data_IF_086053974378
#
_entry.id   IF_086053974378
#
_cell.length_a   1.000
_cell.length_b   1.000
_cell.length_c   1.000
_cell.angle_alpha   90.00
_cell.angle_beta   90.00
_cell.angle_gamma   90.00
#
_symmetry.space_group_name_H-M   'P 1'
#
loop_
_entity.id
_entity.type
_entity.pdbx_description
1 polymer ?
#
# COMPACT_ATOMS: atom_id res chain seq x y z
N UNK A 1 -3.53 34.30 -13.78
CA UNK A 1 -3.95 34.99 -12.27
C UNK A 1 -4.94 34.04 -11.80
N UNK A 2 -5.34 33.65 -10.75
CA UNK A 2 -5.96 32.96 -9.83
C UNK A 2 -7.59 34.46 -9.60
N UNK A 3 -8.68 33.94 -9.20
CA UNK A 3 -9.22 35.14 -9.09
C UNK A 3 -9.45 36.09 -7.70
N UNK A 4 -8.19 36.45 -7.39
CA UNK A 4 -7.93 37.23 -6.48
C UNK A 4 -6.33 38.24 -7.50
N UNK A 5 -6.10 37.89 -8.50
CA UNK A 5 -4.65 38.46 -9.13
C UNK A 5 -3.52 37.98 -9.08
N UNK A 6 -3.36 37.05 -8.16
CA UNK A 6 -2.37 35.96 -7.63
C UNK A 6 -1.83 35.74 -8.78
N UNK A 7 -0.54 35.04 -9.21
CA UNK A 7 0.69 33.95 -9.81
C UNK A 7 -0.20 32.70 -9.51
N UNK A 8 -1.37 32.20 -10.65
CA UNK A 8 -1.60 30.74 -10.81
C UNK A 8 -0.73 29.68 -10.70
N UNK A 9 0.06 28.79 -10.12
CA UNK A 9 0.55 27.38 -9.98
C UNK A 9 -0.05 26.07 -10.08
N UNK A 10 0.14 25.79 -11.17
CA UNK A 10 -0.68 24.04 -10.98
C UNK A 10 0.66 23.19 -11.24
N UNK A 11 0.42 21.77 -11.54
CA UNK A 11 1.04 20.87 -11.90
C UNK A 11 0.03 19.58 -12.91
N UNK A 12 1.35 19.54 -13.82
CA UNK A 12 0.78 19.13 -14.59
C UNK A 12 1.12 17.58 -14.98
N UNK A 13 0.32 16.20 -14.60
CA UNK A 13 0.71 14.71 -14.58
C UNK A 13 0.02 14.31 -16.36
N UNK A 14 0.77 12.84 -16.39
CA UNK A 14 0.11 12.24 -17.17
C UNK A 14 -0.93 12.07 -16.42
N UNK A 15 -1.94 11.61 -17.44
CA UNK A 15 -3.25 11.03 -16.92
C UNK A 15 -3.35 9.53 -16.61
N UNK A 16 -3.98 9.08 -15.60
CA UNK A 16 -3.94 7.06 -15.62
C UNK A 16 -5.61 7.34 -15.55
N UNK A 17 -5.36 6.61 -16.89
CA UNK A 17 -6.90 5.93 -17.08
C UNK A 17 -7.98 5.22 -16.10
N UNK A 18 -7.01 4.08 -15.07
CA UNK A 18 -7.86 3.17 -14.61
C UNK A 18 -7.71 4.08 -13.18
N UNK A 19 -7.53 5.29 -12.80
CA UNK A 19 -7.67 6.24 -11.77
C UNK A 19 -7.13 5.53 -10.85
N UNK A 20 -7.26 5.51 -8.98
CA UNK A 20 -6.74 5.53 -8.13
C UNK A 20 -6.96 4.32 -7.50
N UNK A 21 -6.10 3.63 -6.92
CA UNK A 21 -6.84 2.01 -5.73
C UNK A 21 -7.70 1.94 -5.15
N UNK A 22 -8.22 3.11 -4.36
CA UNK A 22 -9.26 3.32 -3.53
C UNK A 22 -10.97 2.91 -4.28
N UNK A 23 -10.66 3.41 -5.55
CA UNK A 23 -11.96 2.85 -6.21
C UNK A 23 -11.74 1.72 -6.78
N UNK A 24 -10.72 0.87 -6.55
CA UNK A 24 -10.36 -0.42 -6.93
C UNK A 24 -11.19 -1.48 -5.62
N UNK A 25 -10.27 -1.07 -4.44
CA UNK A 25 -10.62 -1.74 -2.84
C UNK A 25 -12.26 -1.57 -2.79
N UNK A 26 -12.58 -0.06 -2.55
CA UNK A 26 -13.92 0.58 -2.45
C UNK A 26 -15.17 1.06 -3.20
N UNK A 27 -15.48 0.31 -4.53
CA UNK A 27 -15.88 0.78 -5.78
C UNK A 27 -17.30 1.19 -5.05
N UNK A 28 -17.67 3.04 -5.63
CA UNK A 28 -18.74 2.81 -5.26
C UNK A 28 -19.74 2.74 -6.27
N UNK A 29 -21.21 2.70 -5.57
CA UNK A 29 -22.12 1.98 -6.54
C UNK A 29 -22.84 2.72 -7.81
N UNK A 30 -21.92 4.10 -8.27
CA UNK A 30 -22.55 5.12 -8.97
C UNK A 30 -21.87 5.77 -10.28
N UNK A 31 -20.82 4.89 -10.51
CA UNK A 31 -19.95 5.59 -11.59
C UNK A 31 -20.04 4.99 -13.17
N UNK A 32 -20.17 3.69 -12.86
CA UNK A 32 -20.31 3.01 -14.63
C UNK A 32 -20.25 1.96 -14.07
N UNK A 33 -21.47 0.63 -14.53
CA UNK A 33 -21.70 -1.12 -14.61
C UNK A 33 -21.04 -1.35 -14.64
N UNK A 34 -19.34 -1.11 -14.37
CA UNK A 34 -18.33 -2.09 -14.86
C UNK A 34 -17.88 -2.20 -13.18
N UNK A 35 -17.82 -3.51 -12.64
CA UNK A 35 -17.47 -3.85 -11.47
C UNK A 35 -15.63 -4.23 -11.24
N UNK A 36 -15.50 -2.78 -11.08
CA UNK A 36 -14.13 -2.84 -10.69
C UNK A 36 -13.66 -3.55 -9.28
N UNK A 37 -12.79 -4.63 -9.52
CA UNK A 37 -12.56 -5.84 -8.48
C UNK A 37 -11.13 -6.28 -9.04
N UNK A 38 -10.27 -6.41 -8.03
CA UNK A 38 -8.74 -6.82 -8.35
C UNK A 38 -8.81 -8.15 -7.67
N UNK A 39 -8.39 -9.20 -8.75
CA UNK A 39 -7.54 -10.33 -8.22
C UNK A 39 -6.29 -10.43 -6.89
N UNK A 40 -5.97 -11.76 -6.51
CA UNK A 40 -5.05 -11.25 -5.54
C UNK A 40 -3.95 -11.02 -6.58
N UNK A 41 -3.44 -11.56 -7.64
CA UNK A 41 -2.51 -11.36 -8.76
C UNK A 41 -2.03 -9.75 -8.85
N UNK A 42 -3.29 -9.24 -8.95
CA UNK A 42 -3.29 -7.52 -9.84
C UNK A 42 -2.93 -6.72 -7.98
N UNK A 43 -3.78 -7.39 -6.94
CA UNK A 43 -2.92 -6.68 -5.39
C UNK A 43 -1.79 -6.77 -5.23
N UNK A 44 -1.16 -8.42 -5.49
CA UNK A 44 0.17 -8.48 -5.44
C UNK A 44 1.51 -7.80 -6.22
N UNK A 45 0.95 -7.86 -7.64
CA UNK A 45 1.20 -6.74 -9.02
C UNK A 45 1.40 -5.09 -8.11
N UNK A 46 0.29 -4.71 -7.66
CA UNK A 46 0.30 -3.35 -7.33
C UNK A 46 1.35 -2.73 -6.02
N UNK A 47 1.03 -4.28 -5.09
CA UNK A 47 1.62 -4.40 -4.14
C UNK A 47 3.32 -4.05 -4.45
N UNK A 48 3.65 -4.72 -4.96
CA UNK A 48 5.06 -4.39 -6.16
C UNK A 48 5.74 -3.01 -6.32
N UNK A 49 4.43 -2.94 -6.91
CA UNK A 49 5.23 -1.60 -7.79
C UNK A 49 5.38 -0.23 -6.66
N UNK A 50 3.97 -0.66 -5.65
CA UNK A 50 4.09 0.43 -4.88
C UNK A 50 5.29 0.52 -3.95
N UNK A 51 5.76 -0.73 -3.42
CA UNK A 51 7.13 -1.16 -2.78
C UNK A 51 8.61 -0.83 -3.35
N UNK A 52 8.19 -0.72 -4.71
CA UNK A 52 9.88 -0.58 -5.61
C UNK A 52 9.81 0.90 -5.66
N UNK A 53 8.38 1.91 -5.78
CA UNK A 53 8.52 3.24 -5.58
C UNK A 53 9.09 3.51 -4.19
N UNK A 54 8.52 3.25 -3.17
CA UNK A 54 9.09 3.51 -2.05
C UNK A 54 10.69 3.56 -1.64
N UNK A 55 10.39 2.17 -1.89
CA UNK A 55 12.17 1.91 -1.98
C UNK A 55 13.23 2.64 -2.72
N UNK A 56 13.03 3.32 -3.81
CA UNK A 56 13.22 4.25 -4.59
C UNK A 56 13.64 5.17 -3.81
N UNK A 57 12.15 5.65 -3.53
CA UNK A 57 12.00 7.43 -2.78
C UNK A 57 13.25 7.04 -1.68
N UNK A 58 13.55 6.25 -1.13
CA UNK A 58 14.07 6.49 0.30
C UNK A 58 15.45 5.32 0.23
N UNK A 59 16.05 4.83 -0.79
CA UNK A 59 16.95 4.58 -1.03
C UNK A 59 17.75 4.97 -2.01
N UNK A 60 17.71 4.97 -3.34
CA UNK A 60 17.75 5.40 -4.22
C UNK A 60 17.73 6.70 -5.03
N UNK A 61 17.67 8.09 -4.22
CA UNK A 61 17.60 9.14 -4.44
C UNK A 61 18.69 9.64 -3.94
N UNK A 62 19.22 10.97 -4.32
CA UNK A 62 20.43 11.68 -3.78
C UNK A 62 20.48 12.49 -2.51
N UNK A 63 18.86 12.55 -2.39
CA UNK A 63 18.63 12.81 -0.81
C UNK A 63 17.37 11.78 -0.73
N UNK A 64 17.24 10.93 0.57
CA UNK A 64 15.58 10.59 0.46
C UNK A 64 14.48 11.00 0.62
N UNK A 65 13.58 10.53 0.25
CA UNK A 65 12.45 11.25 0.52
C UNK A 65 11.63 10.30 0.92
N UNK A 66 10.81 10.72 1.93
CA UNK A 66 9.74 10.57 2.49
C UNK A 66 8.06 11.09 1.98
N UNK A 67 7.00 10.22 1.61
CA UNK A 67 6.05 10.13 1.27
C UNK A 67 5.42 11.32 1.85
N UNK A 68 4.79 10.42 3.27
CA UNK A 68 4.24 11.08 4.22
C UNK A 68 2.67 10.93 4.12
N UNK A 69 1.94 10.60 3.09
CA UNK A 69 0.74 10.54 2.75
C UNK A 69 0.41 8.92 2.32
N UNK A 70 0.96 8.03 2.27
CA UNK A 70 0.68 7.09 1.44
C UNK A 70 -0.37 6.21 1.67
N UNK A 71 -1.58 5.99 0.98
CA UNK A 71 -2.91 5.58 1.27
C UNK A 71 -3.32 5.44 -0.17
N UNK A 72 -4.49 4.39 -0.13
CA UNK A 72 -4.87 3.94 -2.17
C UNK A 72 -5.35 4.86 -2.56
N UNK A 73 -6.00 6.33 -2.02
CA UNK A 73 -6.22 7.32 -2.91
C UNK A 73 -5.12 8.05 -3.77
N UNK A 74 -3.95 7.68 -3.66
CA UNK A 74 -2.17 8.43 -3.57
C UNK A 74 -1.79 7.57 -4.47
N UNK A 75 -2.43 6.40 -5.03
CA UNK A 75 -1.75 5.20 -5.91
C UNK A 75 -3.15 4.97 -7.29
N UNK A 76 -1.98 5.61 -8.21
CA UNK A 76 -3.20 5.83 -9.38
C UNK A 76 -2.23 4.33 -10.18
N UNK A 77 -3.08 4.27 -11.42
CA UNK A 77 -3.03 2.94 -12.23
C UNK A 77 -3.45 3.97 -13.59
N UNK A 78 -2.44 2.98 -14.55
CA UNK A 78 -2.32 3.00 -15.19
C UNK A 78 -2.81 2.12 -16.66
N UNK A 79 -2.53 2.34 -17.93
CA UNK A 79 -3.41 1.54 -18.86
C UNK A 79 -3.35 -0.01 -18.52
N UNK A 80 -1.64 -0.21 -18.38
CA UNK A 80 -1.09 -1.39 -17.60
C UNK A 80 -1.97 -1.78 -16.46
N UNK A 81 -2.25 -1.19 -15.68
CA UNK A 81 -1.95 -1.48 -14.44
C UNK A 81 -1.31 -1.88 -13.47
N UNK A 82 -0.05 -0.60 -13.88
CA UNK A 82 0.89 -0.74 -12.88
C UNK A 82 0.61 0.83 -12.37
N UNK A 83 0.95 0.43 -10.76
CA UNK A 83 0.49 1.13 -9.82
C UNK A 83 1.58 2.50 -9.96
N UNK A 84 1.33 3.18 -9.71
CA UNK A 84 1.91 4.79 -9.61
C UNK A 84 1.67 6.05 -8.51
N UNK A 85 2.70 5.86 -8.02
CA UNK A 85 2.26 6.60 -6.33
C UNK A 85 2.35 8.45 -6.54
N UNK A 86 1.44 9.03 -6.36
CA UNK A 86 0.89 10.29 -6.33
C UNK A 86 1.09 11.29 -5.10
N UNK A 87 0.95 12.32 -5.21
CA UNK A 87 0.32 13.21 -4.36
C UNK A 87 1.90 13.45 -3.27
N UNK A 88 2.97 13.90 -3.60
CA UNK A 88 3.86 14.62 -2.91
C UNK A 88 3.72 15.54 -2.75
N UNK A 89 2.54 16.42 -1.98
CA UNK A 89 2.27 17.39 -1.33
C UNK A 89 3.02 17.40 0.08
N UNK A 90 2.73 16.35 0.91
CA UNK A 90 3.23 16.06 2.13
C UNK A 90 4.57 15.59 1.80
N UNK A 91 5.77 15.02 0.90
CA UNK A 91 6.82 14.89 0.77
C UNK A 91 7.81 16.24 1.23
N UNK A 92 8.98 15.12 1.65
CA UNK A 92 9.71 15.78 2.76
C UNK A 92 11.37 15.03 2.33
N UNK A 93 12.44 15.95 2.16
CA UNK A 93 14.17 15.45 1.66
C UNK A 93 14.31 15.17 3.43
N UNK A 94 14.69 14.45 3.88
CA UNK A 94 15.33 13.68 4.95
C UNK A 94 16.95 14.55 4.48
N UNK A 95 17.45 15.33 5.40
CA UNK A 95 18.94 16.32 5.49
C UNK A 95 19.87 14.47 5.64
N UNK A 96 21.00 14.79 4.82
CA UNK A 96 22.06 13.89 4.39
C UNK A 96 22.67 14.14 5.89
N UNK A 97 23.51 12.17 6.97
CA UNK A 97 24.02 12.46 7.79
C UNK A 97 25.05 13.44 8.25
N UNK A 98 25.79 14.12 7.32
CA UNK A 98 26.84 15.05 7.31
C UNK A 98 26.65 16.42 7.39
N UNK A 99 25.39 16.67 7.18
CA UNK A 99 24.98 17.70 7.59
C UNK A 99 24.38 18.39 8.66
N UNK A 100 25.99 19.35 9.38
CA UNK A 100 26.16 19.51 10.59
C UNK A 100 25.34 20.97 10.88
N UNK A 101 24.69 21.90 9.46
CA UNK A 101 24.41 23.04 9.15
C UNK A 101 23.06 22.98 9.53
N UNK A 102 21.98 21.85 9.58
CA UNK A 102 20.98 21.82 9.15
C UNK A 102 19.66 21.20 10.52
N UNK A 103 19.99 21.64 11.52
CA UNK A 103 19.68 21.60 12.72
C UNK A 103 18.16 21.90 12.96
N UNK A 104 17.66 23.29 12.15
CA UNK A 104 16.42 24.00 11.97
C UNK A 104 15.37 23.34 11.08
N UNK A 105 15.51 22.15 10.35
CA UNK A 105 14.51 21.85 9.36
C UNK A 105 13.64 20.18 9.81
N UNK A 106 14.49 19.83 10.74
CA UNK A 106 13.27 18.79 11.08
C UNK A 106 11.97 19.24 11.40
N UNK A 107 11.43 19.28 10.14
CA UNK A 107 9.92 19.92 10.51
C UNK A 107 9.15 18.59 11.09
N UNK A 108 8.63 18.70 12.19
CA UNK A 108 7.23 17.90 13.42
C UNK A 108 6.37 17.39 12.07
N UNK A 109 5.69 16.41 11.79
CA UNK A 109 5.22 16.40 11.06
C UNK A 109 3.95 17.09 11.16
N UNK A 110 3.76 17.55 12.64
CA UNK A 110 1.74 17.98 12.84
C UNK A 110 1.62 16.41 13.19
N UNK A 111 0.13 16.44 13.22
CA UNK A 111 -0.60 15.27 12.57
C UNK A 111 -1.14 15.73 11.53
N UNK A 112 -0.40 15.49 10.06
CA UNK A 112 -0.22 15.69 8.98
C UNK A 112 0.00 13.93 8.36
N UNK A 113 -0.85 13.79 7.33
CA UNK A 113 -1.57 12.38 6.48
C UNK A 113 -2.37 12.05 6.59
N UNK A 114 -2.78 10.87 6.42
CA UNK A 114 -4.25 10.36 6.62
C UNK A 114 -4.86 9.40 7.68
N UNK A 115 -5.83 9.67 8.03
CA UNK A 115 -6.28 8.87 9.16
C UNK A 115 -6.56 7.62 8.83
N UNK A 116 -5.89 6.28 9.78
CA UNK A 116 -5.78 5.16 9.62
C UNK A 116 -4.22 4.85 8.87
N UNK A 117 -3.57 5.52 8.41
CA UNK A 117 -2.51 4.81 7.71
C UNK A 117 -1.09 6.33 8.63
N UNK A 118 -1.05 7.26 9.26
CA UNK A 118 -0.87 8.15 10.32
C UNK A 118 0.00 6.96 11.04
N UNK A 119 1.46 6.82 11.29
CA UNK A 119 2.25 6.08 11.78
C UNK A 119 2.01 6.74 13.35
N UNK A 120 1.93 5.60 14.51
CA UNK A 120 1.15 5.92 16.00
C UNK A 120 2.66 7.01 16.93
N UNK A 121 3.87 6.81 16.32
CA UNK A 121 4.87 7.75 16.54
C UNK A 121 4.77 8.98 16.62
N UNK A 122 4.01 9.64 15.07
CA UNK A 122 3.93 10.50 14.64
C UNK A 122 2.97 11.88 15.73
N UNK A 123 1.98 10.79 16.20
CA UNK A 123 0.91 11.24 17.28
C UNK A 123 1.66 11.74 18.20
N UNK A 124 2.72 11.44 18.89
CA UNK A 124 3.98 11.53 20.40
C UNK A 124 4.53 12.91 19.34
N UNK A 125 4.94 13.20 18.87
CA UNK A 125 5.57 14.14 17.86
C UNK A 125 6.95 13.83 17.35
N UNK A 126 6.71 12.78 16.68
CA UNK A 126 8.28 12.00 16.68
C UNK A 126 8.51 13.11 14.95
N UNK A 127 9.48 12.73 14.45
CA UNK A 127 9.86 13.31 13.03
C UNK A 127 9.99 12.63 12.12
N UNK A 128 9.59 13.34 10.88
CA UNK A 128 9.58 13.10 9.58
C UNK A 128 10.74 11.67 9.49
N UNK A 129 10.02 10.58 9.29
CA UNK A 129 11.08 9.07 8.97
C UNK A 129 10.74 8.21 7.86
N UNK A 130 11.60 7.56 7.23
CA UNK A 130 11.10 6.23 6.28
C UNK A 130 10.64 5.20 6.60
N UNK A 131 10.14 4.96 8.01
CA UNK A 131 9.47 3.91 8.84
C UNK A 131 7.86 4.75 9.02
N UNK A 132 7.70 5.65 8.92
CA UNK A 132 6.44 6.30 8.92
C UNK A 132 5.85 5.75 7.42
N UNK A 133 6.05 5.94 6.05
CA UNK A 133 6.01 5.25 5.19
C UNK A 133 6.32 4.12 4.78
N UNK A 134 6.83 3.28 5.68
CA UNK A 134 6.89 1.90 5.83
C UNK A 134 5.34 1.10 6.49
N UNK A 135 4.95 2.17 8.10
CA UNK A 135 3.94 1.91 8.33
C UNK A 135 2.52 2.28 7.79
N UNK A 136 2.96 2.89 7.07
CA UNK A 136 1.39 3.41 6.01
C UNK A 136 1.36 2.02 4.92
N UNK A 137 2.93 1.73 4.38
CA UNK A 137 2.87 0.73 3.08
C UNK A 137 2.13 -0.69 3.91
N UNK A 138 2.35 -1.21 5.26
CA UNK A 138 1.85 -1.77 5.84
C UNK A 138 0.39 -1.84 5.97
N UNK A 139 -0.52 -0.89 6.14
CA UNK A 139 -1.58 -0.59 6.20
C UNK A 139 -2.16 -0.83 4.98
N UNK A 140 -1.41 -0.21 4.04
CA UNK A 140 -2.02 -0.27 2.69
C UNK A 140 -2.37 -1.37 2.29
N UNK A 141 -0.95 -2.29 2.69
CA UNK A 141 -1.17 -3.75 2.09
C UNK A 141 -2.25 -4.94 2.89
N UNK A 142 -2.44 -4.66 4.41
CA UNK A 142 -3.11 -5.10 5.26
C UNK A 142 -4.85 -4.51 4.62
N UNK A 143 -5.27 -3.85 4.11
CA UNK A 143 -5.57 -3.07 3.16
C UNK A 143 -6.32 -3.76 1.97
N UNK A 144 -5.78 -3.33 1.31
CA UNK A 144 -5.63 -4.73 0.03
C UNK A 144 -5.95 -6.41 -0.35
N UNK A 145 -5.16 -6.85 1.23
CA UNK A 145 -5.74 -8.26 1.48
C UNK A 145 -6.99 -8.53 2.54
N UNK A 146 -7.51 -7.71 2.66
CA UNK A 146 -8.66 -7.42 3.66
C UNK A 146 -9.95 -6.97 3.37
N UNK A 147 -9.67 -6.00 2.09
CA UNK A 147 -11.03 -5.34 1.79
C UNK A 147 -11.22 -4.52 2.80
N UNK A 148 -10.27 -3.72 3.73
CA UNK A 148 -11.21 -3.62 5.07
C UNK A 148 -10.37 -1.90 5.12
N UNK A 149 -11.14 -0.42 4.99
CA UNK A 149 -10.51 0.33 5.25
C UNK A 149 -9.88 0.37 6.50
N UNK A 150 -8.77 1.05 7.00
CA UNK A 150 -8.60 1.34 8.25
C UNK A 150 -9.48 2.56 9.10
N UNK A 151 -10.21 2.92 8.52
CA UNK A 151 -11.28 3.74 8.87
C UNK A 151 -12.59 3.37 9.08
N UNK A 152 -12.81 1.84 8.93
CA UNK A 152 -14.40 1.30 8.56
C UNK A 152 -14.52 1.53 10.37
N UNK A 153 -15.64 1.20 10.67
CA UNK A 153 -16.60 1.35 11.70
C UNK A 153 -16.47 0.35 12.70
N UNK A 154 -16.16 -0.99 12.40
CA UNK A 154 -15.64 -1.95 13.46
C UNK A 154 -14.69 -1.65 14.04
N UNK A 155 -13.47 -0.66 13.32
CA UNK A 155 -12.40 -0.48 14.10
C UNK A 155 -12.44 0.84 15.03
N UNK A 156 -13.14 0.52 16.41
CA UNK A 156 -13.14 1.47 17.57
C UNK A 156 -12.47 1.14 19.01
N UNK A 157 -12.67 1.88 19.54
CA UNK A 157 -12.10 1.65 21.27
C UNK A 157 -10.49 0.78 21.12
N UNK A 158 -9.74 1.09 20.37
CA UNK A 158 -8.67 0.82 19.98
C UNK A 158 -8.12 -0.30 19.21
N UNK A 159 -8.80 -1.07 18.67
CA UNK A 159 -8.96 -1.81 17.50
C UNK A 159 -8.30 -1.52 16.36
N UNK A 160 -7.37 -1.52 16.00
CA UNK A 160 -7.04 -1.43 14.26
C UNK A 160 -7.24 -2.08 13.56
N UNK A 161 -6.26 -1.79 11.54
CA UNK A 161 -6.48 -2.88 11.07
C UNK A 161 -5.58 -3.69 11.19
N UNK A 162 -4.24 -3.21 11.56
CA UNK A 162 -3.17 -4.64 12.08
C UNK A 162 -3.60 -5.20 13.37
N UNK A 163 -3.95 -4.71 14.22
CA UNK A 163 -4.88 -5.58 15.40
C UNK A 163 -5.81 -6.97 15.30
N UNK A 164 -6.68 -6.19 14.21
CA UNK A 164 -7.38 -7.50 13.77
C UNK A 164 -7.08 -8.77 12.63
N UNK A 165 -5.94 -8.10 12.16
CA UNK A 165 -5.25 -8.92 11.08
C UNK A 165 -4.43 -9.54 12.08
N UNK A 166 -3.54 -9.22 13.22
CA UNK A 166 -2.88 -9.87 13.99
C UNK A 166 -3.06 -11.06 14.91
N UNK A 167 -4.73 -10.44 15.30
CA UNK A 167 -5.58 -11.21 16.33
C UNK A 167 -5.80 -12.96 15.13
N UNK A 168 -6.33 -12.43 13.93
CA UNK A 168 -6.45 -14.30 12.93
C UNK A 168 -5.17 -15.19 12.58
N UNK A 169 -4.27 -14.08 12.85
CA UNK A 169 -3.03 -14.83 12.19
C UNK A 169 -1.79 -15.63 12.77
N UNK A 170 -1.66 -16.55 12.29
CA UNK A 170 -1.37 -17.15 10.93
C UNK A 170 -3.01 -18.34 10.77
N UNK A 171 -3.56 -18.72 11.82
CA UNK A 171 -4.71 -19.96 12.02
C UNK A 171 -5.67 -19.59 11.06
N UNK A 172 -6.24 -18.24 11.08
CA UNK A 172 -7.71 -17.84 10.80
C UNK A 172 -7.66 -16.46 9.46
N UNK A 173 -6.51 -16.66 8.95
CA UNK A 173 -6.06 -15.33 7.87
C UNK A 173 -7.41 -15.44 6.92
N UNK A 174 -7.92 -16.86 6.20
CA UNK A 174 -8.53 -16.81 5.35
C UNK A 174 -10.11 -16.33 5.91
N UNK A 175 -10.56 -16.12 6.91
CA UNK A 175 -11.59 -15.78 7.62
C UNK A 175 -11.55 -13.90 7.15
N UNK A 176 -10.55 -13.50 7.24
CA UNK A 176 -10.70 -11.93 7.03
C UNK A 176 -9.89 -11.65 5.52
N UNK A 177 -9.78 -12.36 4.74
CA UNK A 177 -9.47 -12.11 3.30
C UNK A 177 -10.45 -11.41 2.71
N UNK A 178 -10.53 -10.56 1.73
CA UNK A 178 -11.23 -9.82 0.57
C UNK A 178 -11.41 -11.38 -0.32
N UNK A 179 -12.79 -11.78 0.01
CA UNK A 179 -13.66 -13.05 -1.10
C UNK A 179 -13.13 -12.48 -2.70
N UNK A 180 -13.04 -11.35 -2.89
CA UNK A 180 -12.32 -10.26 -4.41
C UNK A 180 -11.05 -11.34 -4.70
N UNK A 181 -10.48 -11.60 -4.02
CA UNK A 181 -8.83 -11.74 -4.13
C UNK A 181 -8.89 -13.52 -4.74
N UNK A 182 -9.61 -14.57 -4.98
CA UNK A 182 -9.98 -15.18 -5.02
C UNK A 182 -11.16 -15.18 -6.48
N UNK A 183 -11.67 -14.48 -6.61
CA UNK A 183 -12.42 -14.11 -8.19
C UNK A 183 -11.71 -14.06 -9.20
N UNK A 184 -12.08 -14.51 -10.69
CA UNK A 184 -11.48 -14.10 -12.13
C UNK A 184 -11.49 -12.89 -12.82
N UNK A 185 -10.77 -11.79 -13.18
CA UNK A 185 -10.88 -10.65 -13.54
C UNK A 185 -11.48 -10.92 -14.75
N UNK A 186 -12.12 -11.99 -15.76
CA UNK A 186 -12.36 -11.90 -16.51
C UNK A 186 -13.96 -12.89 -16.83
N UNK A 187 -14.52 -12.75 -18.21
CA UNK A 187 -15.99 -13.46 -18.56
C UNK A 187 -15.31 -14.98 -18.74
N UNK A 188 -14.23 -15.40 -18.61
CA UNK A 188 -14.00 -16.64 -18.71
C UNK A 188 -13.49 -17.69 -16.89
N UNK A 189 -14.53 -17.40 -16.39
CA UNK A 189 -14.03 -17.75 -14.58
C UNK A 189 -13.73 -19.30 -15.46
N UNK A 190 -12.12 -19.14 -14.55
CA UNK A 190 -11.67 -20.45 -13.99
C UNK A 190 -12.17 -20.88 -13.00
N UNK A 191 -13.32 -21.41 -12.47
CA UNK A 191 -13.57 -21.83 -11.24
C UNK A 191 -12.09 -22.31 -10.50
N UNK A 192 -11.98 -21.65 -9.47
CA UNK A 192 -10.75 -22.20 -8.38
C UNK A 192 -11.82 -23.10 -7.62
N UNK A 193 -12.54 -24.31 -8.38
CA UNK A 193 -12.37 -25.68 -8.37
C UNK A 193 -11.03 -26.52 -8.40
N UNK A 194 -10.08 -25.98 -8.60
CA UNK A 194 -8.78 -26.43 -8.54
C UNK A 194 -8.30 -27.10 -6.97
N UNK A 195 -7.84 -28.11 -7.47
CA UNK A 195 -7.44 -29.07 -5.95
C UNK A 195 -6.88 -28.61 -5.00
N UNK A 196 -7.06 -29.18 -3.84
CA UNK A 196 -7.01 -28.86 -2.42
C UNK A 196 -5.24 -28.30 -1.95
N UNK A 197 -4.61 -28.80 -2.79
CA UNK A 197 -2.93 -28.30 -2.75
C UNK A 197 -3.03 -26.87 -3.51
N UNK A 198 -3.70 -26.29 -4.71
CA UNK A 198 -3.42 -25.18 -5.01
C UNK A 198 -3.61 -23.92 -4.11
N UNK A 199 -4.85 -24.28 -3.11
CA UNK A 199 -4.83 -23.49 -2.48
C UNK A 199 -4.09 -23.03 -1.02
N UNK A 200 -3.69 -24.58 -0.94
CA UNK A 200 -2.50 -24.35 0.30
C UNK A 200 -1.07 -23.52 0.09
N UNK A 201 -1.13 -24.09 -1.58
CA UNK A 201 0.16 -23.42 -2.09
C UNK A 201 0.47 -22.42 -1.68
N UNK A 202 -1.00 -21.51 -2.51
CA UNK A 202 -0.87 -19.65 -2.29
C UNK A 202 -1.26 -19.23 -1.00
N UNK A 203 -2.11 -20.24 -0.05
CA UNK A 203 -1.40 -19.62 1.02
C UNK A 203 -0.64 -19.52 1.72
N UNK A 204 0.51 -20.41 1.89
CA UNK A 204 1.49 -20.62 2.51
C UNK A 204 2.42 -19.73 2.15
N UNK A 205 2.33 -19.67 0.76
CA UNK A 205 3.70 -19.26 -0.25
C UNK A 205 3.77 -17.67 -0.32
N UNK A 206 1.91 -17.26 -1.01
CA UNK A 206 1.62 -16.01 -1.02
C UNK A 206 0.84 -15.24 0.35
N UNK A 207 -0.01 -16.15 0.56
CA UNK A 207 -1.16 -15.04 1.59
C UNK A 207 -0.34 -14.94 2.67
N UNK A 208 -0.02 -16.22 3.56
CA UNK A 208 0.77 -16.17 4.80
C UNK A 208 2.01 -14.91 4.97
N UNK A 209 3.13 -15.52 3.83
CA UNK A 209 4.14 -14.50 3.67
C UNK A 209 3.51 -12.73 3.65
N UNK A 210 2.43 -12.35 2.74
CA UNK A 210 1.78 -10.92 2.19
C UNK A 210 1.30 -10.54 3.87
N UNK A 211 0.56 -11.03 4.40
CA UNK A 211 0.44 -10.82 5.68
C UNK A 211 1.22 -10.38 6.85
N UNK A 212 2.24 -11.48 6.67
CA UNK A 212 3.56 -11.43 7.47
C UNK A 212 4.39 -10.26 7.19
N UNK A 213 4.31 -9.39 5.90
CA UNK A 213 5.55 -8.31 5.65
C UNK A 213 4.25 -7.23 6.06
N UNK A 214 2.77 -7.45 5.65
CA UNK A 214 1.85 -6.22 6.26
C UNK A 214 1.76 -6.35 7.59
N UNK A 215 1.80 -6.99 8.52
CA UNK A 215 1.57 -6.72 10.05
C UNK A 215 3.12 -6.38 10.50
N UNK A 216 3.92 -7.09 9.86
CA UNK A 216 6.08 -6.31 10.27
C UNK A 216 6.09 -4.87 9.82
N UNK A 217 6.01 -4.15 8.71
CA UNK A 217 5.58 -3.28 8.28
C UNK A 217 4.89 -2.07 9.12
N UNK A 218 3.44 -2.40 9.84
CA UNK A 218 2.81 -1.70 10.51
C UNK A 218 2.87 -2.06 11.84
N UNK A 219 4.20 -2.65 12.32
CA UNK A 219 3.92 -2.83 14.45
C UNK A 219 4.41 -1.07 14.94
N UNK A 220 3.80 -1.28 16.43
CA UNK A 220 3.91 0.06 16.42
C UNK A 220 5.39 0.98 16.87
N UNK A 221 6.29 0.18 16.98
CA UNK A 221 7.73 0.73 17.53
C UNK A 221 8.26 1.01 15.76
N UNK A 222 8.76 2.11 15.21
CA UNK A 222 9.46 2.04 14.37
C UNK A 222 10.80 1.49 14.09
N UNK A 223 11.56 0.89 14.86
CA UNK A 223 12.93 0.45 14.48
C UNK A 223 12.80 -1.15 14.88
N UNK A 224 11.51 -1.69 14.68
CA UNK A 224 11.26 -3.22 14.32
C UNK A 224 10.47 -3.06 12.58
N UNK A 225 10.78 -2.25 12.40
CA UNK A 225 10.07 -1.78 11.09
C UNK A 225 11.38 -2.78 10.03
N UNK A 226 10.70 -2.97 8.87
CA UNK A 226 12.14 -3.35 7.71
C UNK A 226 12.22 -2.32 7.05
N UNK A 227 13.24 -2.05 5.94
CA UNK A 227 13.34 -1.34 5.47
C UNK A 227 12.48 -1.69 4.31
N UNK A 228 11.99 -0.16 3.29
CA UNK A 228 11.44 -0.57 1.86
C UNK A 228 12.41 -1.22 1.58
N UNK A 229 13.48 -1.47 0.93
CA UNK A 229 14.33 -2.18 0.30
C UNK A 229 14.18 -3.62 0.49
N UNK A 230 14.23 -4.12 1.81
CA UNK A 230 14.19 -5.34 2.42
C UNK A 230 12.36 -5.90 1.95
N UNK A 231 11.50 -5.02 2.15
CA UNK A 231 9.85 -5.26 1.92
C UNK A 231 10.28 -5.66 0.27
N UNK A 232 11.16 -5.04 -0.76
CA UNK A 232 10.49 -4.90 -2.06
C UNK A 232 11.21 -6.26 -2.56
N UNK A 233 12.21 -6.66 -1.90
CA UNK A 233 13.10 -7.79 -2.15
C UNK A 233 12.06 -8.98 -1.72
N UNK A 234 11.23 -8.66 -0.90
CA UNK A 234 10.21 -9.64 -0.12
C UNK A 234 9.08 -10.32 -0.63
N UNK A 235 8.49 -8.78 -1.23
CA UNK A 235 7.06 -9.00 -2.14
C UNK A 235 7.59 -9.55 -3.51
N UNK A 236 8.43 -8.87 -4.38
CA UNK A 236 8.94 -9.36 -5.09
C UNK A 236 9.48 -11.26 -5.22
N UNK A 237 10.12 -11.60 -4.45
CA UNK A 237 10.27 -13.19 -4.23
C UNK A 237 8.91 -13.55 -3.92
N UNK A 238 7.66 -13.34 -3.38
CA UNK A 238 6.78 -13.88 -3.24
C UNK A 238 6.31 -13.83 -4.86
N UNK A 239 5.97 -12.52 -5.56
CA UNK A 239 5.45 -12.89 -6.80
C UNK A 239 6.11 -13.75 -8.00
N UNK A 240 7.28 -13.85 -7.88
CA UNK A 240 7.98 -14.53 -8.37
C UNK A 240 8.03 -16.21 -8.33
N UNK A 241 7.67 -16.27 -6.88
CA UNK A 241 7.59 -17.87 -6.54
C UNK A 241 6.01 -18.05 -7.16
N UNK A 242 5.18 -16.95 -7.01
CA UNK A 242 3.75 -17.16 -7.62
C UNK A 242 3.30 -18.16 -8.85
N UNK A 243 2.72 -19.51 -9.39
CA UNK A 243 3.05 -20.28 -10.23
C UNK A 243 3.00 -20.08 -12.11
N UNK A 244 3.64 -19.63 -12.48
CA UNK A 244 3.48 -19.16 -13.97
C UNK A 244 2.40 -20.05 -14.69
N UNK A 245 1.93 -20.96 -14.38
CA UNK A 245 0.65 -21.53 -14.82
C UNK A 245 -0.77 -20.77 -15.14
N UNK A 246 -0.82 -19.64 -14.09
CA UNK A 246 -1.68 -18.75 -13.87
C UNK A 246 -1.27 -17.17 -14.42
N UNK A 247 0.08 -17.16 -15.51
CA UNK A 247 0.19 -15.91 -15.82
C UNK A 247 -0.06 -16.07 -17.32
N UNK A 248 0.39 -17.22 -17.78
CA UNK A 248 -0.43 -17.51 -19.14
C UNK A 248 -1.68 -17.34 -19.66
N UNK A 249 -2.96 -16.78 -18.57
CA UNK A 249 -4.17 -16.36 -19.01
C UNK A 249 -4.29 -14.94 -19.08
N UNK A 250 -3.03 -14.39 -19.15
CA UNK A 250 -3.59 -12.65 -18.34
C UNK A 250 -2.47 -11.88 -19.60
N UNK A 251 -1.93 -12.89 -20.74
CA UNK A 251 -1.47 -12.03 -22.07
C UNK A 251 -2.02 -12.13 -22.98
#
# INVERSE_FOLDING_TARGET
>A
MDPSGNEFKALIFEYMPNGNLENWLHPTVSRNNQTRRLNLIQRLSIAVDVASALSYLHHHCASPIVHCDLKPSNVLLDDEMIARVTDFGLARFLPAADSTTSRNSTSLIGLKGSIGYIAPEYGMGAKVSKEGDVYSYGVLLLEMLTGKRPTNEMFKDGLSLHKFVSMAFPERVEDILDHELFKDAGEHGLNFGMENHTNTFVFERCIIPLVEIGLSCSVESPKDRPTMEDVAHAILAIKEAFPADQVQLLS
#
